data_IF_164177729516
#
_entry.id   IF_164177729516
#
_cell.length_a   1.000
_cell.length_b   1.000
_cell.length_c   1.000
_cell.angle_alpha   90.00
_cell.angle_beta   90.00
_cell.angle_gamma   90.00
#
_symmetry.space_group_name_H-M   'P 1'
#
loop_
_entity.id
_entity.type
_entity.pdbx_description
1 polymer ?
#
# COMPACT_ATOMS: atom_id res chain seq x y z
N UNK A 1 -8.87 22.14 -3.64
CA UNK A 1 -9.63 21.51 -2.98
C UNK A 1 -8.86 21.04 -1.82
N UNK A 2 -10.07 21.79 -0.71
CA UNK A 2 -9.23 21.14 0.56
C UNK A 2 -9.63 19.64 1.12
N UNK A 3 -8.57 19.13 1.25
CA UNK A 3 -8.82 17.40 2.25
C UNK A 3 -9.01 18.00 3.27
N UNK A 4 -10.04 17.06 3.54
CA UNK A 4 -11.13 17.13 4.96
C UNK A 4 -10.31 15.71 5.63
N UNK A 5 -9.13 15.69 6.21
CA UNK A 5 -8.79 14.92 7.25
C UNK A 5 -9.77 14.80 8.57
N UNK A 6 -10.66 13.88 8.24
CA UNK A 6 -11.67 13.85 9.56
C UNK A 6 -10.49 13.06 11.15
N UNK A 7 -10.65 14.13 11.88
CA UNK A 7 -10.23 13.69 13.20
C UNK A 7 -11.30 12.18 14.16
N UNK A 8 -10.40 11.01 14.15
CA UNK A 8 -11.03 9.88 14.99
C UNK A 8 -10.25 10.09 16.47
N UNK A 9 -11.37 10.21 17.25
CA UNK A 9 -11.10 9.69 18.63
C UNK A 9 -11.20 8.32 18.55
N UNK A 10 -9.99 7.51 18.99
CA UNK A 10 -10.27 5.81 19.31
C UNK A 10 -10.29 5.82 21.16
N UNK A 11 -11.04 5.14 21.57
CA UNK A 11 -11.52 5.41 23.45
C UNK A 11 -11.98 3.92 23.60
N UNK A 12 -10.70 3.27 24.22
CA UNK A 12 -10.91 1.84 25.14
C UNK A 12 -12.04 1.32 25.51
N UNK A 13 -13.45 2.37 25.56
CA UNK A 13 -14.71 2.37 26.28
C UNK A 13 -15.54 1.35 24.84
N UNK A 14 -14.83 1.75 23.74
CA UNK A 14 -15.58 1.37 22.47
C UNK A 14 -15.22 0.39 21.77
N UNK A 15 -13.59 -0.02 22.14
CA UNK A 15 -13.31 -1.08 21.26
C UNK A 15 -12.13 -1.94 22.25
N UNK A 16 -12.46 -3.00 21.78
CA UNK A 16 -11.66 -4.58 22.95
C UNK A 16 -10.01 -4.25 22.12
N UNK A 17 -9.90 -3.92 21.00
CA UNK A 17 -8.60 -4.29 20.21
C UNK A 17 -8.84 -2.69 19.18
N UNK A 18 -7.49 -2.27 18.69
CA UNK A 18 -7.14 -1.75 17.53
C UNK A 18 -5.84 -2.51 16.68
N UNK A 19 -6.08 -2.37 15.67
CA UNK A 19 -4.84 -2.77 14.91
C UNK A 19 -4.56 -1.78 14.05
N UNK A 20 -3.08 -1.27 14.18
CA UNK A 20 -2.52 -0.32 13.86
C UNK A 20 -1.13 -0.93 12.73
N UNK A 21 -1.17 -0.50 11.44
CA UNK A 21 -0.36 -0.89 10.46
C UNK A 21 1.23 -0.12 11.07
N UNK A 22 1.96 -0.96 10.33
CA UNK A 22 3.25 -0.29 11.42
C UNK A 22 4.26 0.78 9.63
N UNK A 23 3.61 -0.08 8.71
CA UNK A 23 3.99 1.47 7.39
C UNK A 23 3.71 2.74 7.39
N UNK A 24 4.19 3.52 7.49
CA UNK A 24 3.27 5.09 7.52
C UNK A 24 2.66 5.40 8.30
N UNK A 25 2.35 4.57 9.05
CA UNK A 25 1.26 5.12 10.18
C UNK A 25 2.05 4.95 12.06
N UNK A 26 2.91 3.93 11.69
CA UNK A 26 3.76 4.46 13.58
C UNK A 26 4.88 4.46 13.06
N UNK A 27 5.57 4.51 11.73
CA UNK A 27 6.93 4.89 11.39
C UNK A 27 7.03 5.85 10.13
N UNK A 28 7.72 6.27 9.99
CA UNK A 28 8.02 7.36 8.17
C UNK A 28 8.19 6.24 7.60
N UNK A 29 8.29 5.26 7.52
CA UNK A 29 8.86 4.18 6.54
C UNK A 29 8.13 4.21 5.26
N UNK A 30 6.58 4.56 4.67
CA UNK A 30 6.00 4.76 3.29
C UNK A 30 6.74 4.80 2.34
N UNK A 31 7.46 5.89 2.30
CA UNK A 31 8.28 7.04 1.26
C UNK A 31 9.64 5.65 1.21
N UNK A 32 10.12 5.18 2.18
CA UNK A 32 11.00 4.03 1.76
C UNK A 32 10.81 2.66 1.21
N UNK A 33 9.52 2.26 1.80
CA UNK A 33 8.77 1.23 1.32
C UNK A 33 8.61 1.15 -0.33
N UNK A 34 8.11 1.99 -0.26
CA UNK A 34 7.57 2.46 -1.97
C UNK A 34 9.03 2.79 -2.51
N UNK A 35 9.57 3.22 -2.32
CA UNK A 35 10.99 3.39 -2.95
C UNK A 35 11.74 2.16 -3.38
N UNK A 36 12.05 1.20 -2.34
CA UNK A 36 12.31 -0.12 -2.50
C UNK A 36 10.80 -1.04 -2.99
N UNK A 37 9.96 -0.66 -3.13
CA UNK A 37 9.53 -1.93 -4.24
C UNK A 37 9.41 -0.84 -5.86
N UNK A 38 9.14 0.29 -5.75
CA UNK A 38 9.89 0.95 -7.08
C UNK A 38 11.05 0.45 -7.94
N UNK A 39 11.89 0.02 -6.82
CA UNK A 39 13.34 -0.27 -7.21
C UNK A 39 13.13 -1.87 -7.82
N UNK A 40 12.68 -2.83 -7.11
CA UNK A 40 12.39 -3.82 -7.35
C UNK A 40 11.66 -4.35 -8.54
N UNK A 41 10.09 -3.77 -8.62
CA UNK A 41 9.95 -3.73 -10.23
C UNK A 41 10.01 -3.66 -11.01
N UNK A 42 10.79 -2.12 -10.97
CA UNK A 42 11.22 -1.52 -12.34
C UNK A 42 12.12 -2.68 -12.83
N UNK A 43 13.29 -2.98 -11.88
CA UNK A 43 14.10 -4.22 -12.61
C UNK A 43 13.62 -5.32 -12.94
N UNK A 44 12.68 -5.92 -12.36
CA UNK A 44 12.21 -7.07 -12.98
C UNK A 44 10.95 -6.86 -14.25
N UNK A 45 10.05 -5.55 -14.33
CA UNK A 45 9.55 -5.47 -15.43
C UNK A 45 10.43 -5.25 -16.47
N UNK A 46 11.28 -4.50 -16.46
CA UNK A 46 12.25 -4.15 -17.54
C UNK A 46 12.53 -6.03 -18.69
N UNK A 47 13.02 -6.88 -17.78
CA UNK A 47 13.74 -8.22 -17.70
C UNK A 47 12.26 -8.55 -18.55
N UNK A 48 11.34 -9.03 -17.85
CA UNK A 48 10.00 -9.12 -18.30
C UNK A 48 9.80 -8.70 -19.88
N UNK A 49 9.23 -7.30 -20.23
CA UNK A 49 9.63 -6.79 -21.24
C UNK A 49 10.34 -6.97 -22.19
N UNK A 50 11.88 -7.06 -22.13
CA UNK A 50 13.04 -7.61 -22.81
C UNK A 50 12.62 -9.16 -23.50
N UNK A 51 11.99 -9.86 -22.34
CA UNK A 51 12.15 -11.58 -22.79
C UNK A 51 11.01 -11.86 -23.62
N UNK A 52 9.78 -10.75 -22.98
CA UNK A 52 8.52 -10.65 -24.12
C UNK A 52 8.34 -9.93 -25.51
N UNK A 53 9.45 -9.07 -25.69
CA UNK A 53 9.38 -8.44 -26.99
C UNK A 53 8.41 -7.10 -26.79
N UNK A 54 7.63 -7.18 -25.34
CA UNK A 54 6.54 -6.15 -24.90
C UNK A 54 7.43 -4.73 -24.86
N UNK A 55 6.76 -4.05 -24.67
CA UNK A 55 6.97 -2.53 -24.31
C UNK A 55 7.17 -2.14 -22.66
N UNK A 56 8.16 -1.59 -22.31
CA UNK A 56 8.94 -1.49 -20.60
C UNK A 56 8.04 -0.57 -20.16
N UNK A 57 7.19 -0.49 -19.37
CA UNK A 57 6.18 0.24 -18.32
C UNK A 57 6.34 -0.20 -16.76
N UNK A 58 7.20 1.52 -16.60
CA UNK A 58 7.45 1.46 -15.11
C UNK A 58 6.65 0.59 -13.87
N UNK A 59 7.38 0.70 -12.80
CA UNK A 59 6.03 0.20 -11.53
C UNK A 59 5.72 2.11 -11.58
N UNK A 60 4.37 2.53 -10.73
CA UNK A 60 4.17 3.67 -10.28
C UNK A 60 3.84 3.56 -9.59
N UNK A 61 4.33 4.42 -8.52
CA UNK A 61 4.52 4.34 -6.95
C UNK A 61 2.64 5.29 -6.73
N UNK A 62 2.50 5.95 -7.37
CA UNK A 62 1.21 6.42 -7.20
C UNK A 62 -0.05 5.82 -7.50
N UNK A 63 -0.24 5.22 -8.20
CA UNK A 63 -1.23 4.01 -8.48
C UNK A 63 -1.12 2.25 -8.05
N UNK A 64 0.37 2.04 -8.38
CA UNK A 64 0.24 0.42 -7.92
C UNK A 64 0.98 0.62 -6.57
N UNK A 65 0.95 0.79 -5.64
CA UNK A 65 1.88 0.81 -4.54
C UNK A 65 0.41 0.90 -3.49
N UNK A 66 -0.51 1.33 -3.66
CA UNK A 66 -1.86 1.39 -3.15
C UNK A 66 -2.55 -0.05 -3.17
N UNK A 67 -2.47 -0.05 -4.23
CA UNK A 67 -3.03 -1.50 -4.79
C UNK A 67 -2.71 -2.68 -4.07
N UNK A 68 -1.64 -2.42 -3.46
CA UNK A 68 -0.52 -3.62 -3.28
C UNK A 68 -0.71 -4.07 -1.59
N UNK A 69 -1.13 -2.64 -0.99
CA UNK A 69 -1.54 -2.09 0.38
C UNK A 69 -2.72 -2.68 0.80
N UNK A 70 -3.94 -2.44 0.24
CA UNK A 70 -4.98 -3.30 0.03
C UNK A 70 -5.27 -4.77 0.21
N UNK A 71 -5.08 -5.53 0.99
CA UNK A 71 -5.47 -6.40 1.43
C UNK A 71 -6.92 -6.76 1.12
N UNK A 72 -7.56 -7.34 0.40
CA UNK A 72 -9.10 -7.48 0.39
C UNK A 72 -9.27 -8.08 1.80
N UNK A 73 -9.69 -7.22 2.71
CA UNK A 73 -10.58 -7.71 3.69
C UNK A 73 -11.45 -8.64 3.22
N UNK A 74 -11.39 -9.95 4.10
CA UNK A 74 -12.17 -10.73 3.54
C UNK A 74 -13.45 -10.57 4.43
N UNK A 75 -14.69 -10.14 4.14
CA UNK A 75 -15.77 -10.16 5.27
C UNK A 75 -15.60 -11.32 5.90
N UNK A 76 -15.70 -11.58 6.85
CA UNK A 76 -15.96 -13.05 7.32
C UNK A 76 -17.63 -13.20 7.60
N UNK A 77 -17.90 -14.12 6.46
CA UNK A 77 -19.43 -14.52 6.48
C UNK A 77 -19.74 -14.97 8.21
N UNK A 78 -21.05 -14.98 8.08
CA UNK A 78 -21.70 -15.00 10.01
C UNK A 78 -22.05 -16.25 10.02
N UNK A 79 -21.44 -16.95 11.38
CA UNK A 79 -22.07 -17.93 11.72
C UNK A 79 -22.42 -17.88 13.03
#
# INVERSE_FOLDING_TARGET
>A
MTCICPVITLSPRDYDAVLFDLDGVLTKSASVHASAWKKLFDEFLKQRATKAGEAFVPFDIDTDYPDCAKSPVVQGGDE
#
